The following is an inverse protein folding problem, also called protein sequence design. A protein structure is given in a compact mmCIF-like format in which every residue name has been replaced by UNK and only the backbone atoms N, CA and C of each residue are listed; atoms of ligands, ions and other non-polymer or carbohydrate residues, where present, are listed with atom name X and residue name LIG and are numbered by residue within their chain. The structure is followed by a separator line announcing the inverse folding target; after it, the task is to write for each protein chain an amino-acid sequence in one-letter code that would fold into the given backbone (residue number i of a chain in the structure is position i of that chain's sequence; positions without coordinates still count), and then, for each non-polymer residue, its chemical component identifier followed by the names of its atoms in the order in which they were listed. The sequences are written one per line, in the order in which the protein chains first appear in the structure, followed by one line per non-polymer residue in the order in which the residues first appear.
data_IF_045395503235
#
_entry.id   IF_045395503235
#
_cell.length_a   1.000
_cell.length_b   1.000
_cell.length_c   1.000
_cell.angle_alpha   90.00
_cell.angle_beta   90.00
_cell.angle_gamma   90.00
#
_symmetry.space_group_name_H-M   'P 1'
#
loop_
_entity.id
_entity.type
_entity.pdbx_description
1 polymer ?
#
# COMPACT_ATOMS: atom_id res chain seq x y z
N UNK A 1 -25.65 -9.81 2.31
CA UNK A 1 -25.33 -10.57 3.59
C UNK A 1 -23.93 -9.52 4.25
N UNK A 2 -23.73 -9.64 5.44
CA UNK A 2 -22.86 -9.11 6.23
C UNK A 2 -21.54 -10.37 5.60
N UNK A 3 -20.58 -9.58 5.64
CA UNK A 3 -19.36 -10.96 5.77
C UNK A 3 -18.52 -10.35 6.77
N UNK A 4 -17.79 -11.42 7.70
CA UNK A 4 -17.15 -11.11 8.72
C UNK A 4 -15.10 -11.20 7.43
N UNK A 5 -14.35 -9.94 8.03
CA UNK A 5 -13.40 -9.95 6.81
C UNK A 5 -12.27 -9.88 7.91
N UNK A 6 -11.52 -10.34 7.61
CA UNK A 6 -10.21 -10.25 8.36
C UNK A 6 -8.53 -8.85 7.50
N UNK A 7 -8.47 -8.14 7.94
CA UNK A 7 -7.35 -7.00 7.56
C UNK A 7 -5.95 -7.31 8.40
N UNK A 8 -5.47 -7.62 8.19
CA UNK A 8 -4.06 -7.29 8.90
C UNK A 8 -3.18 -6.24 7.98
N UNK A 9 -2.04 -5.94 8.66
CA UNK A 9 -1.91 -4.51 8.65
C UNK A 9 -2.83 -3.15 8.52
N UNK A 10 -3.85 -3.44 9.39
CA UNK A 10 -5.14 -2.55 9.21
C UNK A 10 -5.54 -1.09 10.24
N UNK A 11 -4.39 -0.98 11.09
CA UNK A 11 -3.47 0.32 11.63
C UNK A 11 -2.82 0.95 11.02
N UNK A 12 -2.37 0.66 9.39
CA UNK A 12 -1.36 1.13 8.74
C UNK A 12 -1.92 2.33 7.93
N UNK A 13 -1.52 2.76 7.00
CA UNK A 13 -2.22 3.99 6.25
C UNK A 13 -3.21 3.24 5.37
N UNK A 14 -3.06 2.59 4.25
CA UNK A 14 -3.68 1.63 3.16
C UNK A 14 -5.14 0.63 4.17
N UNK A 15 -4.65 -0.01 5.14
CA UNK A 15 -5.00 -0.56 5.71
C UNK A 15 -6.57 -0.22 6.84
N UNK A 16 -6.49 1.28 7.30
CA UNK A 16 -7.18 1.82 7.83
C UNK A 16 -8.18 2.58 7.09
N UNK A 17 -7.56 3.20 5.93
CA UNK A 17 -8.96 3.43 5.00
C UNK A 17 -9.93 1.98 4.41
N UNK A 18 -9.01 0.91 4.26
CA UNK A 18 -10.17 -0.40 4.32
C UNK A 18 -10.58 -0.52 4.81
N UNK A 19 -10.53 -0.50 6.41
CA UNK A 19 -11.26 -1.17 7.40
C UNK A 19 -12.51 0.17 7.71
N UNK A 20 -12.10 1.39 7.54
CA UNK A 20 -13.64 2.29 7.13
C UNK A 20 -14.32 1.96 6.26
N UNK A 21 -14.26 1.86 5.02
CA UNK A 21 -15.01 1.81 4.04
C UNK A 21 -15.66 0.27 4.08
N UNK A 22 -14.89 -1.16 4.49
CA UNK A 22 -15.87 -2.56 4.67
C UNK A 22 -16.82 -2.06 6.33
N UNK A 23 -16.22 -1.68 7.27
CA UNK A 23 -17.53 -1.22 8.13
C UNK A 23 -18.48 -0.38 7.40
N UNK A 24 -18.12 0.80 6.77
CA UNK A 24 -19.62 1.50 6.11
C UNK A 24 -20.13 0.67 5.08
N UNK A 25 -19.83 -0.60 4.39
CA UNK A 25 -20.07 -1.31 3.76
C UNK A 25 -21.04 -2.53 4.40
N UNK A 26 -20.91 -2.26 5.90
CA UNK A 26 -21.99 -3.06 6.68
C UNK A 26 -21.08 -4.53 7.35
N UNK A 27 -19.90 -4.89 7.01
CA UNK A 27 -19.12 -5.79 7.03
C UNK A 27 -18.75 -5.92 8.94
N UNK A 28 -18.42 -6.78 9.04
CA UNK A 28 -17.85 -7.12 10.47
C UNK A 28 -16.08 -7.56 10.13
N UNK A 29 -15.50 -6.56 10.97
CA UNK A 29 -14.01 -6.28 10.64
C UNK A 29 -13.23 -6.23 11.85
N UNK A 30 -11.91 -7.39 11.26
CA UNK A 30 -11.73 -7.83 12.23
C UNK A 30 -9.61 -7.46 11.75
N UNK A 31 -9.42 -5.95 12.64
CA UNK A 31 -8.03 -5.15 12.38
C UNK A 31 -7.29 -6.27 12.84
N UNK A 32 -5.97 -6.54 12.47
CA UNK A 32 -5.05 -7.43 12.64
C UNK A 32 -3.72 -6.52 12.63
N UNK A 33 -2.90 -5.82 13.55
CA UNK A 33 -1.87 -5.52 13.52
C UNK A 33 -0.65 -5.64 14.72
N UNK A 34 0.60 -5.43 14.68
CA UNK A 34 1.27 -5.54 15.95
C UNK A 34 2.07 -3.98 16.44
N UNK A 35 1.18 -3.02 15.25
CA UNK A 35 1.51 -1.99 15.55
C UNK A 35 3.28 -1.33 15.06
N UNK A 36 3.66 -2.18 14.37
CA UNK A 36 5.70 -1.92 14.54
C UNK A 36 5.40 -0.36 13.16
N UNK A 37 5.10 -0.11 12.29
CA UNK A 37 4.50 0.96 11.56
C UNK A 37 3.23 1.14 11.26
N UNK A 38 1.82 0.81 11.71
CA UNK A 38 0.47 1.39 11.83
C UNK A 38 0.93 1.88 13.25
N UNK A 39 -0.70 2.74 13.27
CA UNK A 39 -1.14 3.62 14.55
C UNK A 39 -2.33 3.10 14.90
N UNK A 40 -2.53 2.79 16.15
CA UNK A 40 -4.05 2.94 16.71
C UNK A 40 -4.78 4.12 16.07
N UNK A 41 -3.90 5.18 16.53
CA UNK A 41 -5.09 6.56 16.13
C UNK A 41 -5.28 6.62 14.71
N UNK A 42 -4.55 5.52 13.68
CA UNK A 42 -5.43 5.76 12.34
C UNK A 42 -7.01 5.11 12.72
N UNK A 43 -7.54 3.87 13.35
CA UNK A 43 -8.26 3.01 13.97
C UNK A 43 -9.18 3.94 14.73
N UNK A 44 -8.38 4.56 15.66
CA UNK A 44 -9.46 4.98 16.75
C UNK A 44 -11.05 5.29 16.45
N UNK A 45 -11.56 5.91 15.14
CA UNK A 45 -12.74 6.34 15.22
C UNK A 45 -14.04 4.96 15.62
N UNK A 46 -13.26 3.93 14.77
CA UNK A 46 -13.70 2.26 14.45
C UNK A 46 -13.84 1.77 15.98
N UNK A 47 -12.86 1.76 16.85
CA UNK A 47 -12.79 1.49 18.47
C UNK A 47 -14.30 1.21 19.03
N UNK A 48 -14.92 2.13 19.01
CA UNK A 48 -16.17 2.07 20.04
C UNK A 48 -17.06 1.29 18.71
N UNK A 49 -17.24 1.07 17.03
CA UNK A 49 -17.92 0.40 16.59
C UNK A 49 -17.97 -1.08 16.45
N UNK A 50 -19.31 -1.77 17.37
CA UNK A 50 -19.74 -3.17 17.68
C UNK A 50 -19.08 -3.86 16.57
N UNK A 51 -19.24 -3.37 14.88
CA UNK A 51 -18.98 -4.55 13.98
C UNK A 51 -17.10 -4.15 13.73
N UNK A 52 -16.18 -4.16 14.89
CA UNK A 52 -15.05 -3.90 14.46
C UNK A 52 -14.22 -4.30 15.67
N UNK A 53 -13.18 -4.81 15.69
CA UNK A 53 -12.37 -5.71 16.29
C UNK A 53 -10.83 -5.35 16.14
N UNK A 54 -10.06 -4.89 17.49
CA UNK A 54 -8.70 -4.85 16.85
C UNK A 54 -8.15 -5.90 17.91
N UNK A 55 -6.87 -6.35 17.46
CA UNK A 55 -6.15 -7.62 17.84
C UNK A 55 -4.67 -7.13 17.34
N UNK A 56 -4.43 -6.68 18.23
CA UNK A 56 -2.21 -6.43 18.63
C UNK A 56 -1.95 -7.47 18.37
N UNK A 57 -1.34 -7.67 17.50
CA UNK A 57 -0.55 -9.40 17.08
C UNK A 57 0.10 -9.35 15.64
N UNK A 58 1.18 -9.89 15.50
CA UNK A 58 2.09 -10.07 14.66
C UNK A 58 1.17 -11.24 13.62
N UNK A 59 1.10 -10.90 12.29
CA UNK A 59 0.79 -11.81 11.55
C UNK A 59 1.75 -13.30 11.09
N UNK A 60 2.56 -13.38 11.44
CA UNK A 60 3.94 -14.35 11.65
C UNK A 60 3.74 -15.12 12.78
N UNK A 61 2.71 -14.58 13.50
CA UNK A 61 2.45 -15.75 15.07
C UNK A 61 1.01 -16.09 14.32
N UNK A 62 0.82 -17.70 15.11
CA UNK A 62 -0.01 -18.66 14.76
C UNK A 62 -1.38 -17.76 15.31
N UNK A 63 -2.33 -17.72 14.36
CA UNK A 63 -3.69 -17.01 14.48
C UNK A 63 -4.44 -17.80 15.13
N UNK A 64 -4.82 -17.90 16.40
CA UNK A 64 -5.83 -18.37 16.83
C UNK A 64 -7.48 -18.81 16.89
N UNK A 65 -7.88 -19.20 15.83
CA UNK A 65 -9.43 -18.22 15.05
C UNK A 65 -10.50 -18.72 16.03
N UNK A 66 -10.32 -19.87 16.71
CA UNK A 66 -11.39 -20.80 17.72
C UNK A 66 -12.37 -19.74 17.90
N UNK A 67 -12.10 -18.32 18.37
CA UNK A 67 -13.43 -18.01 18.85
C UNK A 67 -13.85 -17.18 17.57
N UNK A 68 -13.27 -17.12 16.62
CA UNK A 68 -14.34 -16.93 15.47
C UNK A 68 -14.70 -17.96 14.55
N UNK A 69 -15.83 -17.60 14.58
CA UNK A 69 -16.70 -19.15 14.17
C UNK A 69 -16.82 -18.98 12.50
N UNK A 70 -16.38 -17.75 11.59
CA UNK A 70 -16.28 -17.81 10.27
C UNK A 70 -15.60 -16.55 9.77
N UNK A 71 -14.19 -16.68 8.63
CA UNK A 71 -14.05 -15.49 8.03
C UNK A 71 -14.09 -15.64 6.75
N UNK A 72 -14.57 -14.57 5.98
CA UNK A 72 -15.09 -14.65 4.80
C UNK A 72 -14.49 -14.13 3.51
N UNK A 73 -13.08 -13.32 3.94
CA UNK A 73 -12.42 -12.38 3.26
C UNK A 73 -11.42 -12.31 4.32
N UNK A 74 -10.15 -12.31 3.38
CA UNK A 74 -8.65 -11.92 3.98
C UNK A 74 -8.05 -11.19 3.10
N UNK A 75 -7.63 -9.81 3.68
CA UNK A 75 -6.89 -8.74 2.85
C UNK A 75 -5.70 -8.80 4.37
N UNK A 76 -4.64 -9.33 3.38
CA UNK A 76 -3.25 -9.54 4.03
C UNK A 76 -2.78 -8.17 3.17
N UNK A 77 -2.52 -7.10 4.45
CA UNK A 77 -1.87 -5.38 3.94
C UNK A 77 -0.46 -5.31 5.08
N UNK A 78 -0.08 -6.24 5.73
CA UNK A 78 0.67 -6.23 6.76
C UNK A 78 2.35 -6.27 6.37
N UNK A 79 2.96 -4.93 6.03
CA UNK A 79 3.94 -4.90 5.52
C UNK A 79 4.99 -3.72 6.05
N UNK A 80 5.99 -3.24 6.55
CA UNK A 80 6.58 -1.88 6.17
C UNK A 80 6.34 -2.02 4.93
N UNK A 81 6.81 -0.64 3.98
CA UNK A 81 6.37 -0.17 2.93
C UNK A 81 7.23 1.51 2.39
N UNK A 82 7.73 1.90 3.63
CA UNK A 82 8.46 3.40 3.22
C UNK A 82 10.20 2.82 2.55
N UNK A 83 10.64 3.51 1.59
CA UNK A 83 11.41 3.33 1.46
C UNK A 83 13.01 3.79 1.84
N UNK A 84 12.55 4.79 2.82
CA UNK A 84 13.52 5.83 3.32
C UNK A 84 14.17 5.40 4.41
N UNK A 85 15.60 5.27 4.42
CA UNK A 85 16.72 4.53 5.17
C UNK A 85 16.54 5.74 6.37
N UNK A 86 16.21 6.49 6.37
CA UNK A 86 16.30 7.55 7.42
C UNK A 86 14.85 7.28 8.49
N UNK A 87 13.67 6.81 7.96
CA UNK A 87 12.39 6.79 8.42
C UNK A 87 12.32 5.10 9.38
N UNK A 88 12.16 6.08 10.39
CA UNK A 88 11.87 5.04 11.90
C UNK A 88 10.80 3.58 11.30
N UNK A 89 9.87 3.98 10.47
CA UNK A 89 8.67 3.39 10.02
C UNK A 89 9.08 2.35 8.59
N UNK A 90 10.56 2.48 8.02
CA UNK A 90 10.95 2.11 6.97
C UNK A 90 11.09 0.32 7.00
N UNK A 91 10.86 -0.21 5.89
CA UNK A 91 11.46 -1.52 5.83
C UNK A 91 12.69 -1.46 5.61
N UNK A 92 13.67 -0.56 5.50
CA UNK A 92 15.31 -0.53 5.95
C UNK A 92 15.76 -0.17 7.01
N UNK A 93 14.63 0.21 7.77
CA UNK A 93 15.01 -0.20 9.85
C UNK A 93 13.87 -1.60 10.02
N UNK A 94 13.50 -2.30 9.56
CA UNK A 94 13.17 -3.21 9.92
C UNK A 94 12.55 -4.29 8.60
N UNK A 95 14.53 -4.68 8.34
CA UNK A 95 14.13 -5.85 7.05
C UNK A 95 14.18 -7.01 7.36
N UNK A 96 14.26 -7.04 8.71
CA UNK A 96 13.66 -8.82 9.04
C UNK A 96 12.22 -9.29 9.24
N UNK A 97 11.66 -7.89 10.19
CA UNK A 97 10.38 -7.78 9.53
C UNK A 97 9.41 -7.92 8.96
N UNK A 98 10.18 -6.88 7.47
CA UNK A 98 9.86 -7.28 6.33
C UNK A 98 9.79 -8.42 5.64
N UNK A 99 10.84 -9.48 6.11
CA UNK A 99 10.93 -10.29 5.41
C UNK A 99 10.01 -11.46 5.93
N UNK A 100 10.05 -11.29 6.72
CA UNK A 100 8.81 -12.43 7.88
C UNK A 100 7.92 -12.00 7.69
N UNK A 101 7.09 -11.11 7.44
CA UNK A 101 5.65 -10.69 7.18
C UNK A 101 5.18 -11.12 5.85
N UNK A 102 6.29 -10.53 5.11
CA UNK A 102 6.05 -11.31 3.51
C UNK A 102 6.25 -12.82 2.76
N UNK A 103 6.46 -13.29 4.18
CA UNK A 103 6.91 -14.64 3.85
C UNK A 103 6.56 -15.54 4.74
N UNK A 104 6.55 -15.67 6.31
CA UNK A 104 5.80 -15.99 6.77
C UNK A 104 3.70 -15.64 7.30
N UNK A 105 3.70 -14.39 7.60
CA UNK A 105 2.80 -14.15 7.59
C UNK A 105 1.90 -14.25 6.33
N UNK A 106 2.36 -14.05 4.83
CA UNK A 106 1.52 -14.40 4.00
C UNK A 106 1.35 -15.93 3.99
N UNK A 107 2.39 -16.97 3.72
CA UNK A 107 1.82 -18.27 4.65
C UNK A 107 0.76 -18.37 5.44
N UNK A 108 0.95 -17.99 6.85
CA UNK A 108 -0.26 -17.99 7.79
C UNK A 108 -1.47 -17.61 7.12
N UNK A 109 -1.84 -16.07 6.47
CA UNK A 109 -3.01 -16.18 5.72
C UNK A 109 -3.56 -16.69 4.95
N UNK A 110 -2.70 -17.70 4.20
CA UNK A 110 -3.30 -18.47 3.21
C UNK A 110 -3.62 -20.18 3.70
N UNK A 111 -3.30 -20.19 5.08
CA UNK A 111 -3.36 -21.70 5.48
C UNK A 111 -4.86 -20.81 6.28
N UNK A 112 -4.89 -20.31 7.03
CA UNK A 112 -5.72 -19.79 7.67
C UNK A 112 -7.60 -19.43 6.65
N UNK A 113 -6.99 -19.09 5.32
CA UNK A 113 -7.50 -18.30 4.10
C UNK A 113 -8.31 -19.73 3.76
N UNK A 114 -7.67 -21.34 3.56
CA UNK A 114 -7.99 -22.57 3.65
C UNK A 114 -9.17 -22.86 4.58
N UNK A 115 -8.72 -22.63 5.82
CA UNK A 115 -9.21 -23.32 6.84
C UNK A 115 -10.87 -22.88 7.27
N UNK A 116 -10.92 -21.39 6.98
CA UNK A 116 -11.93 -20.61 6.79
C UNK A 116 -12.75 -20.91 5.51
N UNK A 117 -11.99 -21.49 4.31
CA UNK A 117 -13.05 -21.33 2.92
C UNK A 117 -12.99 -19.97 2.91
N UNK A 118 -12.08 -19.16 3.10
CA UNK A 118 -12.17 -17.35 3.08
C UNK A 118 -11.40 -17.20 1.54
N UNK A 119 -11.97 -16.45 1.23
CA UNK A 119 -11.42 -15.58 -0.15
C UNK A 119 -9.88 -14.62 0.20
N UNK A 120 -8.80 -14.95 -0.25
CA UNK A 120 -7.76 -14.00 0.03
C UNK A 120 -7.43 -13.11 -1.17
N UNK A 121 -6.98 -11.67 -0.49
CA UNK A 121 -6.04 -10.61 -1.49
C UNK A 121 -4.80 -10.34 -0.60
N UNK A 122 -3.66 -10.58 -1.57
CA UNK A 122 -2.48 -10.35 -1.23
C UNK A 122 -2.49 -8.96 -1.79
N UNK A 123 -1.47 -8.44 -0.78
CA UNK A 123 -1.58 -6.61 -0.90
C UNK A 123 0.07 -7.26 -1.53
N UNK A 124 0.55 -7.06 -3.16
CA UNK A 124 1.45 -6.91 -3.44
C UNK A 124 2.16 -5.26 -3.76
N UNK A 125 3.17 -4.59 -4.76
CA UNK A 125 3.27 -4.05 -4.88
C UNK A 125 4.15 -3.69 -6.43
N UNK A 126 4.24 -2.17 -6.70
CA UNK A 126 4.76 -2.28 -7.93
C UNK A 126 6.46 -2.09 -7.96
N UNK A 127 7.53 -2.40 -6.55
CA UNK A 127 8.33 -2.78 -6.42
C UNK A 127 8.77 -4.03 -6.86
N UNK A 128 8.11 -5.58 -7.29
CA UNK A 128 7.98 -5.84 -7.89
C UNK A 128 8.70 -5.90 -9.39
N UNK A 129 8.12 -4.92 -9.97
CA UNK A 129 8.64 -4.52 -11.23
C UNK A 129 10.18 -4.16 -11.14
N UNK A 130 10.84 -3.65 -10.36
CA UNK A 130 12.27 -3.00 -10.28
C UNK A 130 11.93 -1.82 -10.90
N UNK A 131 13.44 -1.77 -11.15
CA UNK A 131 13.98 -0.31 -12.29
C UNK A 131 13.89 -0.81 -13.64
N UNK A 132 12.40 -0.51 -14.33
CA UNK A 132 11.74 -1.05 -15.23
C UNK A 132 12.17 -0.79 -16.31
N UNK A 133 12.41 -2.05 -17.74
CA UNK A 133 12.80 -1.61 -18.89
C UNK A 133 11.52 -1.75 -19.67
N UNK A 134 10.20 -1.31 -18.84
CA UNK A 134 8.72 -1.17 -19.68
C UNK A 134 8.13 -0.30 -18.87
N UNK A 135 8.08 0.54 -20.20
CA UNK A 135 6.82 1.50 -19.24
C UNK A 135 5.88 1.73 -20.90
N UNK A 136 3.82 1.75 -19.70
CA UNK A 136 3.85 1.31 -18.67
C UNK A 136 4.40 -0.04 -18.48
N UNK A 137 4.04 -0.29 -17.01
CA UNK A 137 4.27 -1.54 -16.35
C UNK A 137 2.42 -2.46 -16.56
N UNK A 138 2.50 -3.16 -17.45
CA UNK A 138 1.60 -4.34 -17.38
C UNK A 138 2.14 -6.18 -16.51
N UNK A 139 0.71 -6.42 -15.86
CA UNK A 139 1.29 -7.80 -15.25
C UNK A 139 2.00 -8.86 -15.64
N UNK A 140 2.20 -8.70 -16.92
CA UNK A 140 2.75 -9.83 -17.65
C UNK A 140 4.72 -9.85 -17.36
N UNK A 141 4.30 -8.23 -17.14
CA UNK A 141 6.13 -7.95 -16.90
C UNK A 141 6.86 -8.61 -15.65
N UNK A 142 8.28 -9.72 -16.14
CA UNK A 142 8.72 -10.10 -15.34
C UNK A 142 9.62 -9.14 -13.85
N UNK A 143 9.53 -7.98 -14.47
CA UNK A 143 10.45 -6.94 -13.76
C UNK A 143 11.76 -7.09 -13.75
N UNK A 144 12.65 -6.05 -13.16
CA UNK A 144 13.76 -5.86 -13.45
C UNK A 144 14.55 -5.83 -12.17
N UNK A 145 14.81 -6.61 -10.91
CA UNK A 145 14.95 -6.33 -9.51
C UNK A 145 16.39 -6.90 -9.11
N UNK A 146 17.03 -5.56 -8.07
CA UNK A 146 18.07 -6.30 -7.72
C UNK A 146 17.95 -6.91 -6.73
N UNK A 147 19.08 -8.48 -6.67
CA UNK A 147 18.50 -9.36 -6.16
C UNK A 147 19.60 -9.47 -4.35
N UNK A 148 20.14 -8.14 -4.69
CA UNK A 148 21.01 -7.96 -3.57
C UNK A 148 21.76 -6.51 -2.90
N UNK A 149 21.01 -5.76 -4.01
CA UNK A 149 20.40 -4.20 -3.65
C UNK A 149 19.70 -3.98 -2.14
N UNK A 150 20.06 -2.72 -1.61
CA UNK A 150 19.24 -2.16 -0.19
C UNK A 150 18.60 -2.52 0.03
N UNK A 151 17.23 -2.59 -1.55
CA UNK A 151 15.81 -2.53 -1.85
C UNK A 151 15.12 -3.75 -1.60
N UNK A 152 15.76 -5.07 -2.05
CA UNK A 152 16.17 -6.33 -2.02
C UNK A 152 15.10 -7.00 -1.09
N UNK A 153 15.20 -6.39 0.34
CA UNK A 153 14.66 -6.61 1.49
C UNK A 153 13.16 -6.89 1.20
N UNK A 154 12.59 -5.87 0.45
CA UNK A 154 10.85 -5.33 -0.01
C UNK A 154 10.85 -5.87 -1.06
N UNK A 155 11.66 -6.03 -2.31
CA UNK A 155 11.37 -5.99 -3.41
C UNK A 155 10.83 -7.36 -3.61
N UNK A 156 12.30 -7.97 -3.09
CA UNK A 156 12.31 -9.88 -3.24
C UNK A 156 10.92 -10.39 -2.04
N UNK A 157 11.11 -10.04 -1.12
CA UNK A 157 10.25 -10.69 -0.23
C UNK A 157 8.63 -10.68 -0.70
N UNK A 158 7.78 -9.41 -1.32
CA UNK A 158 6.70 -9.60 -2.29
C UNK A 158 6.66 -10.08 -3.37
N UNK A 159 7.74 -10.05 -4.08
CA UNK A 159 8.06 -11.53 -5.12
C UNK A 159 7.84 -12.77 -4.68
N UNK A 160 8.26 -13.08 -4.08
CA UNK A 160 8.18 -14.57 -3.11
C UNK A 160 6.77 -15.01 -2.69
N UNK A 161 5.91 -13.10 -2.02
CA UNK A 161 4.89 -13.29 -1.36
C UNK A 161 4.07 -13.84 -2.61
N UNK A 162 4.12 -13.08 -3.29
CA UNK A 162 3.53 -14.11 -4.85
C UNK A 162 3.00 -14.86 -5.23
N UNK A 163 4.81 -15.47 -4.73
CA UNK A 163 4.95 -17.27 -5.33
C UNK A 163 4.41 -17.96 -4.48
N UNK A 164 3.91 -17.47 -2.66
CA UNK A 164 3.71 -18.17 -1.91
C UNK A 164 2.11 -18.59 -2.54
N UNK A 165 1.10 -17.16 -2.47
CA UNK A 165 -0.17 -16.99 -3.15
C UNK A 165 -0.72 -17.85 -4.20
N UNK A 166 0.90 -17.75 -5.28
CA UNK A 166 0.57 -18.76 -6.75
C UNK A 166 0.34 -19.70 -6.30
N UNK A 167 1.44 -20.76 -5.36
CA UNK A 167 1.41 -21.92 -4.65
C UNK A 167 0.67 -22.84 -4.55
N UNK A 168 -0.07 -21.72 -2.96
CA UNK A 168 -1.46 -22.52 -2.36
C UNK A 168 -2.68 -22.50 -3.65
N UNK A 169 -2.55 -21.36 -4.29
CA UNK A 169 -3.68 -21.61 -5.68
C UNK A 169 -3.19 -22.47 -6.24
N UNK A 170 -2.36 -22.87 -7.03
CA UNK A 170 -2.15 -24.29 -7.46
C UNK A 170 -2.37 -25.29 -7.17
N UNK A 171 -1.62 -25.41 -5.46
CA UNK A 171 -1.57 -27.27 -5.49
C UNK A 171 -2.79 -27.12 -3.99
N UNK A 172 -3.11 -26.06 -3.18
CA UNK A 172 -4.36 -26.39 -2.42
C UNK A 172 -5.67 -25.89 -2.77
N UNK A 173 -5.58 -25.11 -4.02
CA UNK A 173 -7.08 -24.93 -4.22
C UNK A 173 -7.45 -23.53 -4.02
N UNK A 174 -6.57 -22.96 -3.32
CA UNK A 174 -6.67 -21.34 -2.51
C UNK A 174 -7.85 -20.49 -3.57
N UNK A 175 -8.81 -19.82 -2.67
CA UNK A 175 -9.17 -18.84 -3.50
C UNK A 175 -8.74 -17.63 -3.12
N UNK A 176 -7.55 -17.12 -3.74
CA UNK A 176 -6.80 -15.94 -3.61
C UNK A 176 -6.70 -14.88 -4.93
N UNK A 177 -6.34 -13.35 -4.95
CA UNK A 177 -5.71 -12.91 -5.94
C UNK A 177 -4.93 -11.81 -5.34
N UNK A 178 -4.46 -11.24 -6.16
CA UNK A 178 -2.88 -10.47 -5.70
C UNK A 178 -3.20 -8.98 -6.18
N UNK A 179 -2.76 -8.14 -5.64
CA UNK A 179 -2.81 -6.31 -6.20
C UNK A 179 -1.23 -6.25 -5.99
N UNK A 180 -1.24 -5.31 -7.15
CA UNK A 180 0.41 -4.52 -7.47
C UNK A 180 0.02 -3.40 -7.00
N UNK A 181 0.44 -2.79 -5.69
CA UNK A 181 0.23 -1.55 -5.21
C UNK A 181 0.63 -0.16 -5.89
N UNK A 182 0.59 0.60 -7.07
CA UNK A 182 1.54 1.64 -6.73
C UNK A 182 1.51 2.86 -5.97
N UNK A 183 2.02 3.77 -6.46
CA UNK A 183 2.62 5.22 -5.41
C UNK A 183 0.90 5.59 -4.88
N UNK A 184 0.34 5.31 -3.46
CA UNK A 184 -0.50 5.95 -2.77
C UNK A 184 -0.32 6.99 -1.68
N UNK A 185 -1.46 8.08 -1.66
CA UNK A 185 -1.18 8.90 -1.24
C UNK A 185 -2.51 9.13 -0.68
N UNK A 186 -2.79 10.00 0.55
CA UNK A 186 -3.31 10.56 1.14
C UNK A 186 -3.53 11.30 2.49
N UNK A 187 -4.87 11.58 3.46
CA UNK A 187 -4.98 11.10 5.42
C UNK A 187 -4.52 10.15 5.88
N UNK A 188 -4.04 10.22 6.55
CA UNK A 188 -3.14 9.37 7.31
C UNK A 188 -2.09 8.79 7.18
N UNK A 189 -1.51 9.16 6.43
CA UNK A 189 0.10 9.02 5.91
C UNK A 189 1.09 8.94 7.31
N UNK A 190 2.20 8.13 7.65
CA UNK A 190 2.61 8.77 8.33
C UNK A 190 3.45 9.56 8.53
N UNK A 191 3.35 10.99 9.32
CA UNK A 191 3.85 12.01 8.65
C UNK A 191 6.00 11.94 8.91
N UNK A 192 6.33 10.38 9.92
CA UNK A 192 7.53 10.56 9.91
C UNK A 192 7.93 9.77 8.37
N UNK A 193 7.18 9.28 7.84
CA UNK A 193 7.95 8.66 6.62
C UNK A 193 8.24 9.39 5.42
N UNK A 194 9.43 8.98 4.98
CA UNK A 194 10.24 9.35 3.80
C UNK A 194 9.87 9.56 2.67
N UNK A 195 8.58 9.30 2.24
CA UNK A 195 7.91 9.41 0.40
C UNK A 195 7.86 10.80 0.68
N UNK A 196 8.55 11.22 -1.03
CA UNK A 196 8.46 12.36 -1.99
C UNK A 196 6.79 13.43 -1.27
N UNK A 197 5.75 12.62 -1.42
CA UNK A 197 4.45 13.76 -0.54
C UNK A 197 4.38 14.03 0.21
N UNK A 198 4.84 13.17 1.49
CA UNK A 198 4.78 13.12 2.86
C UNK A 198 5.56 14.57 3.01
N UNK A 199 7.22 14.32 2.65
CA UNK A 199 8.21 15.08 3.10
C UNK A 199 7.90 16.44 2.25
N UNK A 200 7.12 16.60 1.01
CA UNK A 200 7.11 18.14 0.17
C UNK A 200 5.72 18.66 0.80
N UNK A 201 4.59 18.04 1.29
CA UNK A 201 3.60 18.73 1.69
C UNK A 201 3.97 19.02 3.35
N UNK A 202 4.84 18.38 4.42
CA UNK A 202 5.24 18.82 5.24
C UNK A 202 6.02 19.85 5.13
N UNK A 203 7.60 19.92 4.23
CA UNK A 203 8.10 21.45 4.03
C UNK A 203 7.42 22.47 3.72
N UNK A 204 6.23 22.30 2.54
CA UNK A 204 5.52 23.20 2.23
C UNK A 204 4.88 23.95 3.40
N UNK A 205 4.13 23.25 4.21
CA UNK A 205 3.01 23.92 5.40
C UNK A 205 4.14 24.43 6.09
N UNK A 206 5.69 23.87 6.66
CA UNK A 206 6.33 24.11 7.37
C UNK A 206 7.00 25.50 7.22
N UNK A 207 6.86 26.09 5.42
CA UNK A 207 7.98 26.62 4.78
C UNK A 207 9.31 26.63 4.64
N UNK A 208 9.80 25.25 4.86
CA UNK A 208 10.70 24.90 5.14
C UNK A 208 10.78 24.63 3.38
N UNK A 209 12.20 24.41 2.94
CA UNK A 209 12.66 24.35 2.01
C UNK A 209 12.35 23.17 0.95
N UNK A 210 11.33 23.03 -0.05
CA UNK A 210 11.01 21.52 -0.80
C UNK A 210 12.76 21.06 -1.41
N UNK A 211 12.85 19.91 -0.86
CA UNK A 211 13.78 18.94 -1.20
C UNK A 211 13.81 17.94 -2.29
N UNK A 212 14.18 18.46 -3.49
CA UNK A 212 14.17 16.50 -4.45
C UNK A 212 15.72 16.25 -4.80
N UNK A 213 15.37 14.56 -4.64
CA UNK A 213 16.83 14.62 -4.68
C UNK A 213 17.03 14.23 -6.94
N UNK A 214 17.58 14.03 -6.72
CA UNK A 214 18.17 14.54 -8.03
C UNK A 214 18.10 15.50 -8.98
N UNK A 215 17.66 15.33 -10.01
CA UNK A 215 17.34 16.57 -11.10
C UNK A 215 15.64 16.97 -11.04
N UNK A 216 14.88 15.96 -10.49
CA UNK A 216 13.32 15.96 -10.05
C UNK A 216 12.83 15.60 -11.95
N UNK A 217 13.79 15.14 -12.54
CA UNK A 217 12.83 14.38 -14.23
C UNK A 217 12.29 13.04 -13.82
N UNK A 218 12.94 12.30 -12.90
CA UNK A 218 12.20 11.08 -12.34
C UNK A 218 10.56 11.24 -12.22
N UNK A 219 10.07 10.21 -12.58
CA UNK A 219 8.80 10.32 -13.00
C UNK A 219 7.63 9.08 -12.42
N UNK A 220 6.38 9.64 -11.64
CA UNK A 220 5.74 8.48 -11.14
C UNK A 220 4.44 9.35 -10.98
N UNK A 221 3.73 8.10 -10.85
CA UNK A 221 1.93 8.17 -10.95
C UNK A 221 1.90 7.85 -9.32
N UNK A 222 0.58 8.57 -9.02
CA UNK A 222 -0.05 9.25 -7.79
C UNK A 222 -1.62 8.56 -7.83
N UNK A 223 -1.87 7.80 -6.97
CA UNK A 223 -3.39 7.07 -6.89
C UNK A 223 -3.81 7.71 -5.58
N UNK A 224 -4.67 8.58 -5.26
CA UNK A 224 -5.49 8.45 -4.22
C UNK A 224 -6.16 7.59 -3.60
N UNK A 225 -5.65 7.56 -1.87
CA UNK A 225 -6.07 6.92 -0.82
C UNK A 225 -7.43 5.94 -1.34
N UNK A 226 -8.71 6.96 -1.87
CA UNK A 226 -9.71 6.01 -2.12
C UNK A 226 -10.59 5.11 -3.05
N UNK A 227 -9.37 5.72 -4.23
CA UNK A 227 -9.44 4.78 -5.69
C UNK A 227 -9.19 3.52 -5.17
N UNK A 228 -7.68 3.42 -4.63
CA UNK A 228 -6.67 2.64 -3.89
C UNK A 228 -7.57 1.45 -3.01
N UNK A 229 -8.41 1.78 -2.61
CA UNK A 229 -9.26 0.91 -1.44
C UNK A 229 -10.42 0.43 -2.42
N UNK A 230 -11.09 1.15 -2.75
CA UNK A 230 -11.82 0.70 -4.34
C UNK A 230 -11.57 0.01 -5.17
N UNK A 231 -10.29 -0.06 -5.49
CA UNK A 231 -9.35 -1.11 -6.54
C UNK A 231 -9.27 -2.33 -5.58
N UNK A 232 -9.13 -2.19 -4.50
CA UNK A 232 -8.40 -3.01 -3.71
C UNK A 232 -10.11 -4.36 -3.54
N UNK A 233 -10.98 -3.90 -2.83
CA UNK A 233 -12.45 -4.43 -2.91
C UNK A 233 -13.32 -4.77 -4.36
N UNK A 234 -12.91 -3.87 -5.10
CA UNK A 234 -13.12 -4.53 -6.71
C UNK A 234 -12.62 -5.97 -7.27
N UNK A 235 -11.28 -5.53 -6.57
CA UNK A 235 -10.26 -6.66 -7.08
C UNK A 235 -10.59 -8.10 -6.22
N UNK A 236 -11.06 -8.00 -4.88
CA UNK A 236 -12.01 -9.10 -3.86
C UNK A 236 -13.29 -9.91 -4.58
N UNK A 237 -13.34 -8.81 -4.83
CA UNK A 237 -15.41 -8.85 -5.52
C UNK A 237 -15.41 -10.04 -6.88
N UNK A 238 -14.91 -9.01 -7.59
CA UNK A 238 -14.84 -9.26 -8.97
C UNK A 238 -13.85 -10.27 -9.59
N UNK A 239 -12.56 -9.49 -9.36
CA UNK A 239 -11.31 -10.71 -9.89
C UNK A 239 -11.30 -12.37 -9.29
N UNK A 240 -11.08 -12.80 -10.51
CA UNK A 240 -10.91 -14.77 -10.55
C UNK A 240 -9.74 -14.63 -9.70
N UNK A 241 -9.69 -16.45 -9.22
CA UNK A 241 -8.39 -17.10 -8.70
C UNK A 241 -7.71 -16.59 -9.67
N UNK A 242 -6.35 -16.72 -8.87
CA UNK A 242 -4.97 -16.42 -9.04
C UNK A 242 -4.97 -15.04 -10.01
N UNK A 243 -5.74 -14.57 -10.16
CA UNK A 243 -5.47 -13.25 -11.10
C UNK A 243 -4.56 -11.86 -10.09
N UNK A 244 -3.74 -11.54 -11.14
CA UNK A 244 -3.34 -10.21 -10.61
C UNK A 244 -3.40 -9.21 -11.27
N UNK A 245 -3.67 -7.82 -10.74
CA UNK A 245 -3.83 -6.72 -10.59
C UNK A 245 -2.95 -5.46 -10.73
N UNK A 246 -3.07 -4.75 -11.34
CA UNK A 246 -2.25 -3.48 -11.37
C UNK A 246 -3.58 -2.11 -10.80
N UNK A 247 -3.07 -1.77 -9.56
CA UNK A 247 -4.02 -0.69 -9.06
C UNK A 247 -3.32 0.30 -8.42
N UNK A 248 -3.67 1.29 -9.55
CA UNK A 248 -2.60 2.94 -9.70
C UNK A 248 -3.09 3.51 -10.40
N UNK A 249 -2.64 4.77 -10.63
CA UNK A 249 -3.43 6.06 -11.66
C UNK A 249 -2.15 5.98 -12.47
N UNK A 250 -2.93 5.81 -13.82
CA UNK A 250 -1.63 6.10 -15.06
C UNK A 250 -1.40 7.76 -15.38
N UNK A 251 -1.95 8.69 -14.66
CA UNK A 251 -1.41 9.78 -14.75
C UNK A 251 0.09 10.05 -14.24
N UNK A 252 0.89 10.48 -14.77
CA UNK A 252 2.45 10.29 -14.96
C UNK A 252 2.78 11.45 -14.90
N UNK A 253 3.64 11.71 -13.89
CA UNK A 253 4.11 13.34 -13.15
C UNK A 253 5.68 12.99 -13.44
N UNK A 254 6.59 14.59 -13.75
CA UNK A 254 8.09 14.82 -12.96
C UNK A 254 7.90 15.13 -11.26
N UNK A 255 8.70 14.29 -10.53
CA UNK A 255 8.66 14.97 -9.09
C UNK A 255 8.88 16.34 -9.06
N UNK A 256 9.32 17.12 -9.94
CA UNK A 256 9.90 18.37 -10.08
C UNK A 256 8.58 19.05 -9.94
N UNK A 257 7.71 18.58 -11.12
CA UNK A 257 6.11 19.63 -11.41
C UNK A 257 5.21 19.09 -9.80
N UNK A 258 5.16 17.99 -9.60
CA UNK A 258 4.66 17.41 -8.58
C UNK A 258 5.15 18.25 -6.69
N UNK A 259 6.26 18.30 -6.77
CA UNK A 259 6.61 19.93 -5.76
C UNK A 259 5.93 20.78 -6.16
N UNK A 260 5.74 21.41 -7.11
CA UNK A 260 5.19 22.59 -7.50
C UNK A 260 3.70 22.84 -7.23
N UNK A 261 3.15 21.67 -7.34
CA UNK A 261 1.55 21.40 -7.38
C UNK A 261 1.41 21.76 -6.26
N UNK A 262 1.92 20.60 -5.26
CA UNK A 262 2.31 20.78 -3.62
C UNK A 262 2.42 22.39 -3.16
N UNK A 263 3.22 22.97 -3.27
CA UNK A 263 3.55 24.25 -2.53
C UNK A 263 2.47 25.21 -3.52
N UNK A 264 2.14 24.97 -4.44
CA UNK A 264 0.71 26.09 -5.42
C UNK A 264 -0.28 25.99 -4.13
N UNK A 265 -0.15 24.53 -3.97
CA UNK A 265 -2.40 24.08 -3.51
C UNK A 265 -1.63 24.30 -1.68
N UNK A 266 -0.68 24.49 -1.17
CA UNK A 266 -0.37 24.23 0.10
C UNK A 266 -0.26 26.04 0.61
N UNK A 267 -0.03 27.15 -1.20
CA UNK A 267 0.20 28.64 -0.92
C UNK A 267 1.77 28.87 0.31
N UNK A 268 2.76 27.97 -0.25
CA UNK A 268 3.87 28.22 0.57
C UNK A 268 4.83 29.25 -0.30
N UNK A 269 5.74 29.63 1.15
CA UNK A 269 6.55 30.21 -0.11
C UNK A 269 8.01 29.63 0.31
N UNK A 270 7.83 28.02 -0.01
CA UNK A 270 9.10 27.57 0.43
C UNK A 270 9.96 27.57 -0.89
N UNK A 271 11.05 27.81 -1.10
CA UNK A 271 12.06 27.45 -2.11
C UNK A 271 12.00 26.09 -2.28
N UNK A 272 12.27 25.68 -3.55
CA UNK A 272 12.85 24.43 -3.81
C UNK A 272 13.73 23.55 -4.42
N UNK A 273 14.42 23.27 -3.74
CA UNK A 273 15.79 23.10 -3.90
C UNK A 273 16.40 21.38 -4.46
N UNK A 274 17.36 21.55 -4.96
CA UNK A 274 18.05 20.63 -5.44
C UNK A 274 19.24 19.63 -4.60
N UNK A 275 18.60 18.77 -3.83
CA UNK A 275 19.83 18.13 -2.81
C UNK A 275 20.49 16.50 -3.56
N UNK A 276 21.29 15.88 -2.91
CA UNK A 276 22.22 14.99 -3.17
C UNK A 276 21.65 13.99 -4.35
N UNK A 277 22.40 13.16 -4.78
CA UNK A 277 22.02 12.32 -5.54
C UNK A 277 20.56 11.37 -5.02
N UNK A 278 19.56 10.35 -6.07
CA UNK A 278 19.01 9.55 -6.42
C UNK A 278 19.33 8.35 -5.02
N UNK A 279 18.87 8.26 -4.30
CA UNK A 279 18.88 7.03 -3.93
C UNK A 279 19.28 5.82 -4.42
N UNK A 280 20.23 5.14 -3.93
CA UNK A 280 20.34 3.77 -4.84
C UNK A 280 19.29 2.42 -5.05
N UNK A 281 19.21 2.50 -6.39
CA UNK A 281 18.07 1.66 -6.72
C UNK A 281 16.55 2.03 -7.02
N UNK A 282 16.47 3.57 -6.98
CA UNK A 282 15.63 4.35 -7.19
C UNK A 282 15.01 4.48 -8.19
N UNK A 283 13.76 3.74 -8.98
CA UNK A 283 13.49 3.85 -10.11
C UNK A 283 13.26 5.30 -10.99
N UNK A 284 13.82 5.22 -12.23
CA UNK A 284 13.93 6.29 -12.97
C UNK A 284 12.23 6.81 -13.35
N UNK A 285 11.25 5.55 -13.36
CA UNK A 285 9.99 6.22 -14.00
C UNK A 285 9.33 4.42 -13.71
N UNK A 286 7.90 4.67 -13.21
CA UNK A 286 6.81 4.29 -12.78
C UNK A 286 5.36 4.54 -12.73
N UNK A 287 5.06 3.88 -14.02
CA UNK A 287 3.77 3.67 -14.24
C UNK A 287 3.02 2.47 -14.32
N UNK A 288 1.81 1.97 -13.74
CA UNK A 288 0.91 1.18 -14.20
C UNK A 288 0.16 1.16 -15.34
N UNK A 289 0.24 -0.15 -16.45
CA UNK A 289 -1.06 -0.22 -17.14
C UNK A 289 -2.05 -1.13 -16.38
N UNK A 290 -2.91 -0.13 -16.32
CA UNK A 290 -4.33 -0.57 -15.68
C UNK A 290 -5.16 -1.03 -16.61
N UNK A 291 -4.65 -1.52 -17.40
CA UNK A 291 -6.02 -1.73 -18.72
C UNK A 291 -6.61 -2.61 -17.80
N UNK A 292 -6.24 -3.87 -16.89
CA UNK A 292 -6.36 -5.02 -17.14
C UNK A 292 -8.18 -4.86 -15.89
N UNK A 293 -7.30 -4.17 -14.46
CA UNK A 293 -8.06 -3.69 -13.95
C UNK A 293 -9.57 -2.69 -14.63
N UNK A 294 -9.52 -1.88 -15.85
CA UNK A 294 -10.57 -1.22 -16.25
C UNK A 294 -11.65 -2.22 -16.69
N UNK A 295 -10.90 -3.22 -17.45
CA UNK A 295 -11.40 -4.12 -18.39
C UNK A 295 -12.41 -4.77 -17.67
N UNK A 296 -11.28 -6.00 -16.51
CA UNK A 296 -12.05 -6.77 -15.52
C UNK A 296 -12.97 -6.62 -14.52
N UNK A 297 -12.61 -5.48 -14.02
CA UNK A 297 -13.25 -5.34 -12.63
C UNK A 297 -14.13 -3.61 -12.82
N UNK A 298 -14.30 -2.86 -13.99
CA UNK A 298 -14.57 -1.90 -13.96
C UNK A 298 -13.75 -0.61 -13.44
N UNK A 299 -12.64 -0.87 -12.81
CA UNK A 299 -11.97 -0.05 -12.11
C UNK A 299 -11.23 0.87 -12.60
N UNK A 300 -11.37 2.18 -12.44
CA UNK A 300 -10.67 3.02 -12.59
C UNK A 300 -10.34 4.15 -11.74
N UNK A 301 -9.23 4.86 -11.32
CA UNK A 301 -9.01 6.08 -10.54
C UNK A 301 -10.05 7.52 -11.29
N UNK A 302 -11.02 7.93 -10.27
CA UNK A 302 -11.85 8.73 -10.07
C UNK A 302 -11.18 10.37 -9.74
N UNK A 303 -10.28 10.22 -8.75
CA UNK A 303 -10.04 11.70 -7.82
C UNK A 303 -8.64 12.19 -8.32
N UNK A 304 -8.88 13.53 -8.84
CA UNK A 304 -8.17 14.11 -9.35
C UNK A 304 -6.55 14.33 -8.61
N UNK A 305 -5.42 14.64 -8.97
CA UNK A 305 -4.33 14.87 -8.45
C UNK A 305 -4.51 16.06 -7.27
N UNK A 306 -5.18 17.19 -7.90
CA UNK A 306 -5.06 18.39 -6.81
C UNK A 306 -6.12 18.10 -5.76
N UNK A 307 -6.82 17.54 -6.34
CA UNK A 307 -8.19 17.38 -5.15
C UNK A 307 -7.92 16.41 -4.27
N UNK A 308 -7.28 15.21 -4.51
CA UNK A 308 -6.42 14.38 -3.25
C UNK A 308 -5.66 14.87 -2.95
N UNK A 309 -4.59 15.87 -3.66
CA UNK A 309 -3.56 16.53 -2.71
C UNK A 309 -3.94 17.87 -1.29
N UNK A 310 -5.36 18.60 -2.13
CA UNK A 310 -6.34 19.38 -1.10
C UNK A 310 -6.86 18.86 0.25
N UNK A 311 -7.49 17.65 0.50
CA UNK A 311 -7.73 17.10 1.30
C UNK A 311 -6.28 16.43 2.02
N UNK A 312 -5.41 15.36 1.45
CA UNK A 312 -4.00 15.53 2.21
C UNK A 312 -3.70 16.58 3.04
N UNK A 313 -3.54 17.54 2.39
CA UNK A 313 -2.83 18.97 2.73
C UNK A 313 -3.74 19.46 4.11
N UNK A 314 -4.93 19.49 3.63
CA UNK A 314 -6.08 19.93 5.10
C UNK A 314 -5.46 18.38 6.06
N UNK A 315 -5.54 17.55 5.68
CA UNK A 315 -5.18 16.69 6.68
C UNK A 315 -4.04 16.50 7.79
N UNK A 316 -2.82 17.00 6.58
CA UNK A 316 -1.38 16.90 7.24
C UNK A 316 -1.55 18.18 8.06
N UNK A 317 -1.98 19.49 7.44
CA UNK A 317 -2.34 20.65 8.73
C UNK A 317 -2.94 20.52 9.89
N UNK A 318 -4.02 19.47 10.18
CA UNK A 318 -4.50 18.95 11.29
C UNK A 318 -3.83 18.19 12.09
N UNK A 319 -2.46 17.85 11.93
CA UNK A 319 -2.08 16.95 13.11
C UNK A 319 -0.42 17.22 12.92
N UNK A 320 0.09 18.14 12.20
CA UNK A 320 1.43 18.85 12.38
C UNK A 320 1.14 19.92 13.22
#
# INVERSE_FOLDING_TARGET
MSKTILVTGGAGFIGSHLCDRLIENGNIVICLDNLLTGSQKNIAPLLSNKNFSFINKDACEPFNSKKIAKIDEIYHLASPADPNTNSPVSYMTHPFETMKVNAIGTWNMCELALKHKAKLLFASTSEVYGDPEKSPQDEKYRGNVSITGPRSVYDESKRFGETIVSSFVRNKNLDARIVRIFNTYGPKMNIKEGRAVVNFIKQAITNESITIYGDGTQTRSFCYIEDQVDGQILAMEKGKRAEVFNIGNDDERAILEFAKIIKKLSKSKSEIIFSEKLPQDDPMQRRPDISKAKNDLGWAPKIGLEEGLINTIKYFRSVI
#
